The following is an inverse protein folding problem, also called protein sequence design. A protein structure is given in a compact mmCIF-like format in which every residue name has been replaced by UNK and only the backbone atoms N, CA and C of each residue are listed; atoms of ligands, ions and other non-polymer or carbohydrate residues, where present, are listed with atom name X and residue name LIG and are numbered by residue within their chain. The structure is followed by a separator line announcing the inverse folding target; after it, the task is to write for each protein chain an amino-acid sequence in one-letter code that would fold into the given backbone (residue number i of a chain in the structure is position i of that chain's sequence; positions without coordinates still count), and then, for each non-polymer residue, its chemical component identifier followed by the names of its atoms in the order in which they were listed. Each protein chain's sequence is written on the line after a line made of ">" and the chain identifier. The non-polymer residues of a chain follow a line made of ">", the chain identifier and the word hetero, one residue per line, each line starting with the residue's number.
data_IF_432936299464
#
_entry.id   IF_432936299464
#
_cell.length_a   1.000
_cell.length_b   1.000
_cell.length_c   1.000
_cell.angle_alpha   90.00
_cell.angle_beta   90.00
_cell.angle_gamma   90.00
#
_symmetry.space_group_name_H-M   'P 1'
#
loop_
_entity.id
_entity.type
_entity.pdbx_description
1 polymer ?
#
# COMPACT_ATOMS: atom_id res chain seq x y z
N UNK A 1 14.98 3.01 -27.98
CA UNK A 1 13.89 2.37 -27.43
C UNK A 1 13.79 0.61 -27.88
N UNK A 2 14.32 -0.34 -27.53
CA UNK A 2 13.73 -1.70 -28.07
C UNK A 2 12.25 -1.88 -27.24
N UNK A 3 11.94 -3.30 -27.85
CA UNK A 3 10.65 -3.39 -27.38
C UNK A 3 10.63 -4.01 -26.16
N UNK A 4 10.27 -3.95 -24.96
CA UNK A 4 10.00 -4.88 -23.99
C UNK A 4 9.83 -6.59 -24.39
N UNK A 5 10.57 -7.64 -23.47
CA UNK A 5 9.99 -8.72 -23.30
C UNK A 5 8.59 -9.68 -23.65
N UNK A 6 7.46 -9.13 -23.01
CA UNK A 6 6.48 -8.49 -23.61
C UNK A 6 5.78 -8.54 -24.62
N UNK A 7 6.35 -7.31 -25.69
CA UNK A 7 6.35 -6.82 -26.75
C UNK A 7 6.85 -7.67 -27.66
N UNK A 8 7.88 -8.10 -27.48
CA UNK A 8 8.29 -8.99 -27.99
C UNK A 8 7.62 -10.64 -28.24
N UNK A 9 7.47 -10.86 -27.23
CA UNK A 9 6.24 -12.21 -26.86
C UNK A 9 5.23 -11.76 -27.76
N UNK A 10 4.30 -10.81 -27.45
CA UNK A 10 3.19 -10.37 -28.68
C UNK A 10 2.91 -10.43 -29.73
N UNK A 11 4.44 -9.72 -29.97
CA UNK A 11 4.78 -9.20 -31.43
C UNK A 11 5.37 -10.60 -32.09
N UNK A 12 5.42 -11.98 -31.63
CA UNK A 12 5.67 -12.99 -32.02
C UNK A 12 4.49 -13.76 -32.27
N UNK A 13 3.84 -13.97 -31.46
CA UNK A 13 2.06 -13.92 -31.25
C UNK A 13 1.14 -13.09 -32.38
N UNK A 14 1.71 -11.93 -32.80
CA UNK A 14 0.68 -11.28 -33.20
C UNK A 14 1.20 -10.72 -34.75
N UNK A 15 2.54 -10.91 -34.87
CA UNK A 15 2.76 -10.79 -36.22
C UNK A 15 3.62 -12.12 -36.61
N UNK A 16 3.59 -12.97 -37.95
CA UNK A 16 4.08 -13.46 -38.77
C UNK A 16 3.68 -14.68 -38.98
N UNK A 17 2.98 -15.84 -38.03
CA UNK A 17 1.91 -16.66 -38.34
C UNK A 17 0.32 -15.91 -38.51
N UNK A 18 -0.24 -15.21 -39.07
CA UNK A 18 -1.14 -15.70 -39.58
C UNK A 18 -1.32 -17.48 -39.67
N UNK A 19 -2.43 -17.66 -39.18
CA UNK A 19 -2.75 -19.62 -39.32
C UNK A 19 -3.25 -19.39 -40.90
N UNK A 20 -2.12 -19.39 -41.41
CA UNK A 20 -1.80 -20.11 -42.95
C UNK A 20 -1.98 -21.79 -42.12
N UNK A 21 -3.20 -22.02 -42.33
CA UNK A 21 -3.57 -23.35 -42.26
C UNK A 21 -3.11 -24.37 -42.68
N UNK A 22 -1.99 -24.64 -42.61
CA UNK A 22 -1.15 -25.44 -43.62
C UNK A 22 -2.23 -26.90 -43.60
N UNK A 23 -2.79 -27.14 -44.43
CA UNK A 23 -3.37 -28.48 -44.34
C UNK A 23 -2.20 -29.69 -44.74
N UNK A 24 -1.76 -29.50 -44.03
CA UNK A 24 -0.27 -31.02 -44.30
C UNK A 24 -0.20 -31.34 -42.85
N UNK A 25 -0.99 -32.19 -42.37
CA UNK A 25 -1.15 -32.75 -41.09
C UNK A 25 -0.13 -34.39 -40.89
N UNK A 26 0.42 -34.31 -41.95
CA UNK A 26 1.05 -36.04 -42.26
C UNK A 26 2.35 -35.28 -42.79
N UNK A 27 3.71 -36.58 -42.25
CA UNK A 27 4.87 -36.62 -43.32
C UNK A 27 4.46 -37.17 -44.66
N UNK A 28 3.44 -38.00 -45.29
CA UNK A 28 3.17 -38.39 -46.29
C UNK A 28 2.74 -37.28 -47.26
N UNK A 29 1.51 -36.54 -46.42
CA UNK A 29 0.91 -35.46 -47.07
C UNK A 29 2.10 -34.38 -47.81
N UNK A 30 2.91 -34.03 -46.66
CA UNK A 30 4.38 -33.43 -46.90
C UNK A 30 4.99 -33.87 -48.38
N UNK A 31 5.23 -35.00 -48.35
CA UNK A 31 6.36 -35.80 -49.31
C UNK A 31 5.67 -35.77 -50.66
N UNK A 32 4.44 -35.52 -51.15
CA UNK A 32 3.11 -35.48 -51.86
C UNK A 32 3.25 -33.89 -52.44
N UNK A 33 3.82 -32.65 -51.97
CA UNK A 33 3.52 -31.48 -52.27
C UNK A 33 5.41 -31.43 -53.32
N UNK A 34 5.49 -30.29 -54.21
CA UNK A 34 6.08 -29.58 -55.16
C UNK A 34 7.60 -29.51 -54.57
N UNK A 35 8.90 -29.89 -55.45
CA UNK A 35 9.90 -29.67 -54.32
C UNK A 35 9.69 -27.88 -54.41
N UNK A 36 9.46 -27.17 -54.70
CA UNK A 36 9.06 -25.71 -54.21
C UNK A 36 8.34 -25.07 -53.22
N UNK A 37 7.65 -26.23 -52.83
CA UNK A 37 6.59 -25.89 -51.56
C UNK A 37 7.35 -26.89 -50.72
N UNK A 38 7.84 -27.89 -51.02
CA UNK A 38 8.67 -28.46 -49.73
C UNK A 38 9.73 -27.24 -49.22
N UNK A 39 10.48 -26.71 -50.20
CA UNK A 39 11.79 -25.88 -49.46
C UNK A 39 11.15 -24.83 -48.99
N UNK A 40 10.24 -23.90 -49.31
CA UNK A 40 9.05 -22.83 -49.27
C UNK A 40 8.86 -23.19 -47.38
N UNK A 41 8.54 -24.88 -47.14
CA UNK A 41 7.96 -25.16 -45.69
C UNK A 41 9.15 -25.62 -44.93
N UNK A 42 10.39 -25.80 -45.02
CA UNK A 42 11.18 -26.07 -44.74
C UNK A 42 12.10 -24.30 -44.39
N UNK A 43 11.76 -23.70 -45.47
CA UNK A 43 11.87 -22.34 -44.70
C UNK A 43 11.73 -21.77 -43.72
N UNK A 44 10.11 -22.53 -43.88
CA UNK A 44 9.24 -21.44 -42.56
C UNK A 44 9.44 -22.25 -41.47
N UNK A 45 9.65 -23.79 -41.17
CA UNK A 45 10.10 -24.29 -40.13
C UNK A 45 11.39 -24.14 -39.87
N UNK A 46 11.98 -23.64 -40.24
CA UNK A 46 13.48 -22.78 -40.08
C UNK A 46 13.24 -22.10 -38.94
N UNK A 47 12.66 -20.57 -39.58
CA UNK A 47 12.43 -19.30 -38.81
C UNK A 47 11.39 -19.48 -37.96
N UNK A 48 10.67 -20.42 -37.61
CA UNK A 48 9.45 -20.94 -36.74
C UNK A 48 10.81 -20.85 -35.45
N UNK A 49 11.28 -22.19 -35.82
CA UNK A 49 12.22 -22.59 -34.59
C UNK A 49 13.25 -21.91 -34.20
N UNK A 50 13.75 -20.81 -35.09
CA UNK A 50 14.53 -19.84 -34.69
C UNK A 50 13.85 -18.84 -34.00
N UNK A 51 12.90 -18.42 -33.87
CA UNK A 51 12.14 -17.58 -32.90
C UNK A 51 11.49 -18.03 -31.69
N UNK A 52 11.23 -19.31 -32.14
CA UNK A 52 11.13 -19.99 -30.34
C UNK A 52 12.14 -20.28 -29.88
N UNK A 53 13.48 -20.06 -30.29
CA UNK A 53 14.83 -20.52 -29.61
C UNK A 53 15.20 -19.27 -28.99
N UNK A 54 14.80 -18.00 -30.01
CA UNK A 54 15.02 -16.33 -29.42
C UNK A 54 14.21 -16.38 -28.08
N UNK A 55 12.61 -16.85 -28.01
CA UNK A 55 12.00 -16.73 -27.06
C UNK A 55 12.46 -17.01 -26.14
N UNK A 56 13.09 -18.63 -25.97
CA UNK A 56 13.78 -19.13 -24.57
C UNK A 56 14.38 -18.65 -24.24
N UNK A 57 15.67 -18.25 -24.71
CA UNK A 57 16.60 -17.94 -24.29
C UNK A 57 16.62 -16.50 -23.72
N UNK A 58 15.25 -15.85 -24.51
CA UNK A 58 15.09 -14.17 -23.17
C UNK A 58 14.17 -14.69 -22.34
N UNK A 59 13.25 -15.73 -22.16
CA UNK A 59 12.27 -16.24 -21.02
C UNK A 59 13.40 -16.82 -19.99
N UNK A 60 14.71 -17.45 -20.46
CA UNK A 60 16.03 -18.12 -19.35
C UNK A 60 16.59 -16.73 -18.67
N UNK A 61 16.77 -15.60 -19.69
CA UNK A 61 17.41 -14.33 -18.88
C UNK A 61 16.58 -13.54 -17.99
N UNK A 62 15.11 -13.68 -18.28
CA UNK A 62 14.16 -13.05 -17.10
C UNK A 62 13.87 -13.86 -16.29
N UNK A 63 14.32 -15.02 -16.18
CA UNK A 63 14.27 -15.77 -15.06
C UNK A 63 15.38 -15.81 -14.27
N UNK A 64 16.37 -15.84 -14.55
CA UNK A 64 17.99 -15.63 -14.14
C UNK A 64 17.46 -14.00 -13.35
N UNK A 65 17.01 -12.58 -13.71
CA UNK A 65 17.21 -11.82 -13.23
C UNK A 65 15.98 -11.82 -12.35
N UNK A 66 15.12 -12.75 -12.13
CA UNK A 66 14.20 -12.53 -10.64
C UNK A 66 14.54 -13.24 -10.02
N UNK A 67 15.52 -14.82 -10.09
CA UNK A 67 15.70 -15.48 -9.43
C UNK A 67 16.97 -14.39 -8.29
N UNK A 68 17.41 -13.60 -9.10
CA UNK A 68 18.94 -12.93 -8.39
C UNK A 68 17.97 -11.79 -7.43
N UNK A 69 16.46 -11.36 -7.61
CA UNK A 69 15.79 -10.42 -7.26
C UNK A 69 15.29 -11.16 -5.77
N UNK A 70 15.42 -12.38 -6.00
CA UNK A 70 14.52 -13.00 -4.71
C UNK A 70 15.36 -12.80 -3.79
N UNK A 71 16.74 -13.69 -4.26
CA UNK A 71 18.20 -13.58 -3.68
C UNK A 71 18.25 -12.81 -2.67
N UNK A 72 18.35 -11.41 -2.86
CA UNK A 72 18.26 -10.04 -2.63
C UNK A 72 17.25 -9.99 -1.69
N UNK A 73 16.53 -9.81 -1.98
CA UNK A 73 15.23 -10.01 -0.91
C UNK A 73 14.89 -11.08 0.24
N UNK A 74 15.40 -12.45 0.19
CA UNK A 74 16.02 -13.11 1.58
C UNK A 74 16.28 -12.93 2.07
N UNK A 75 17.59 -12.25 1.66
CA UNK A 75 19.16 -11.28 2.46
C UNK A 75 18.41 -10.66 3.42
N UNK A 76 17.54 -9.48 2.89
CA UNK A 76 16.80 -8.58 3.85
C UNK A 76 15.75 -9.11 4.41
N UNK A 77 15.50 -9.53 4.00
CA UNK A 77 14.05 -10.81 5.30
C UNK A 77 14.93 -11.16 6.15
N UNK A 78 15.91 -11.93 5.92
CA UNK A 78 17.01 -12.73 7.09
C UNK A 78 17.44 -11.53 8.39
N UNK A 79 18.17 -10.48 7.25
CA UNK A 79 18.44 -9.08 8.46
C UNK A 79 17.56 -8.15 9.45
N UNK A 80 16.05 -8.39 8.28
CA UNK A 80 15.23 -7.79 9.38
C UNK A 80 14.68 -8.72 10.29
N UNK A 81 14.56 -9.76 10.30
CA UNK A 81 14.14 -11.29 11.06
C UNK A 81 15.15 -10.90 12.52
N UNK A 82 16.67 -11.07 12.02
CA UNK A 82 17.89 -11.35 13.07
C UNK A 82 17.72 -9.68 14.07
N UNK A 83 17.11 -8.64 13.54
CA UNK A 83 16.48 -7.24 14.16
C UNK A 83 15.54 -7.44 14.81
N UNK A 84 14.72 -8.00 14.54
CA UNK A 84 13.19 -8.05 15.15
C UNK A 84 13.59 -9.23 16.77
N UNK A 85 14.84 -10.18 16.27
CA UNK A 85 14.98 -11.12 17.42
C UNK A 85 15.66 -10.66 18.14
N UNK A 86 16.31 -9.23 18.09
CA UNK A 86 17.34 -8.81 18.84
C UNK A 86 16.57 -7.80 19.56
N UNK A 87 15.66 -6.75 19.13
CA UNK A 87 14.51 -6.19 19.65
C UNK A 87 13.85 -6.66 20.84
N UNK A 88 13.05 -7.82 20.51
CA UNK A 88 12.25 -8.78 21.37
C UNK A 88 13.39 -9.49 22.35
N UNK A 89 14.91 -9.40 22.27
CA UNK A 89 15.69 -9.77 23.90
C UNK A 89 15.62 -8.95 24.50
N UNK A 90 15.89 -7.59 24.05
CA UNK A 90 16.03 -6.35 24.74
C UNK A 90 14.52 -6.03 25.26
N UNK A 91 13.47 -6.00 24.71
CA UNK A 91 12.26 -6.09 25.54
C UNK A 91 12.01 -7.17 26.58
N UNK A 92 12.47 -8.13 26.73
CA UNK A 92 12.39 -9.20 27.07
C UNK A 92 13.24 -8.76 28.82
N UNK A 93 14.89 -8.34 28.33
CA UNK A 93 15.43 -7.91 29.57
C UNK A 93 15.08 -7.14 30.64
N UNK A 94 14.15 -5.97 30.06
CA UNK A 94 13.69 -4.20 30.30
C UNK A 94 12.35 -4.68 31.25
N UNK A 95 11.80 -6.18 30.74
CA UNK A 95 10.37 -6.28 31.42
C UNK A 95 10.48 -7.27 32.44
N UNK A 96 11.63 -7.67 32.32
CA UNK A 96 12.39 -8.66 33.71
C UNK A 96 13.31 -8.18 34.57
N UNK A 97 13.83 -7.07 34.06
CA UNK A 97 14.48 -6.12 35.29
C UNK A 97 13.85 -4.37 35.81
N UNK A 98 12.77 -4.38 35.14
CA UNK A 98 12.12 -3.27 35.84
C UNK A 98 11.67 -3.80 37.47
N UNK A 99 12.12 -2.95 38.22
CA UNK A 99 11.51 -2.61 39.58
C UNK A 99 10.15 -2.67 39.28
N UNK A 100 8.96 -3.60 40.03
CA UNK A 100 7.79 -4.11 39.69
C UNK A 100 7.10 -2.89 40.79
N UNK A 101 7.50 -1.22 40.20
CA UNK A 101 6.89 0.03 41.51
C UNK A 101 5.44 -0.07 40.85
N UNK A 102 4.55 -0.64 41.40
CA UNK A 102 3.11 -0.71 41.06
C UNK A 102 2.83 0.86 41.75
N UNK A 103 3.20 1.99 41.06
CA UNK A 103 2.75 2.92 40.70
C UNK A 103 1.71 3.13 40.20
N UNK A 104 0.11 3.35 40.38
CA UNK A 104 -0.99 3.74 39.90
C UNK A 104 -0.39 4.69 38.54
N UNK A 105 -0.85 4.90 37.69
CA UNK A 105 -0.46 5.75 36.89
C UNK A 105 -0.76 7.50 36.92
N UNK A 106 0.20 8.02 37.53
CA UNK A 106 0.29 9.28 38.00
C UNK A 106 -0.39 9.68 36.23
N UNK A 107 -2.05 10.20 36.76
CA UNK A 107 -2.46 11.52 36.11
C UNK A 107 -1.72 12.38 35.68
N UNK A 108 -1.58 13.49 34.51
CA UNK A 108 -0.85 14.15 34.41
C UNK A 108 -2.01 15.58 35.36
N UNK A 109 -1.13 16.55 36.12
CA UNK A 109 -1.35 17.91 37.08
C UNK A 109 -2.73 18.40 36.32
N UNK A 110 -3.85 18.68 37.05
CA UNK A 110 -4.73 19.09 36.10
C UNK A 110 -4.92 20.72 35.45
N UNK A 111 -4.22 21.25 34.54
CA UNK A 111 -4.19 22.17 33.93
C UNK A 111 -5.71 22.91 34.83
N UNK A 112 -5.37 24.21 34.89
CA UNK A 112 -6.81 24.99 34.60
C UNK A 112 -7.40 24.87 33.50
N UNK A 113 -9.34 25.35 33.46
CA UNK A 113 -9.82 24.78 32.59
C UNK A 113 -10.00 26.09 31.77
N UNK A 114 -9.53 26.18 30.47
CA UNK A 114 -10.16 26.98 29.68
C UNK A 114 -11.24 27.99 29.97
N UNK A 115 -11.60 29.23 29.57
CA UNK A 115 -13.10 30.03 29.89
C UNK A 115 -13.98 29.24 28.82
N UNK A 116 -15.42 29.41 29.49
CA UNK A 116 -16.20 29.01 28.17
C UNK A 116 -16.45 29.95 27.26
N UNK A 117 -16.28 29.53 25.77
CA UNK A 117 -16.43 30.48 24.56
C UNK A 117 -17.81 30.79 24.36
N UNK A 118 -18.28 31.82 24.72
CA UNK A 118 -20.01 32.94 24.58
C UNK A 118 -19.50 33.61 22.59
N UNK A 119 -21.14 34.05 22.79
CA UNK A 119 -20.69 34.94 21.14
C UNK A 119 -20.28 36.13 20.96
N UNK A 120 -19.16 36.61 21.73
CA UNK A 120 -18.41 37.90 21.93
C UNK A 120 -17.05 37.71 21.33
N UNK A 121 -16.78 38.33 20.27
CA UNK A 121 -15.35 38.70 19.75
C UNK A 121 -14.75 37.49 19.35
N UNK A 122 -14.53 37.47 17.66
CA UNK A 122 -13.46 36.37 16.93
C UNK A 122 -11.89 36.75 17.38
N UNK A 123 -11.64 37.56 17.80
CA UNK A 123 -9.95 37.93 18.80
C UNK A 123 -10.15 36.74 19.78
N UNK A 124 -11.41 36.19 20.75
CA UNK A 124 -11.43 35.57 21.66
C UNK A 124 -12.09 33.98 21.00
N UNK A 125 -11.81 33.86 19.98
CA UNK A 125 -12.08 32.33 19.64
C UNK A 125 -10.87 31.85 19.13
N UNK A 126 -9.50 32.69 18.70
CA UNK A 126 -8.19 32.24 18.15
C UNK A 126 -7.99 31.64 19.57
N UNK A 127 -7.95 32.21 20.71
CA UNK A 127 -7.29 32.60 21.61
C UNK A 127 -7.68 31.28 22.42
N UNK A 128 -8.62 30.82 22.57
CA UNK A 128 -10.01 30.09 23.14
C UNK A 128 -9.09 28.79 22.64
N UNK A 129 -9.15 28.48 21.31
CA UNK A 129 -8.53 27.43 20.71
C UNK A 129 -7.33 27.56 20.72
N UNK A 130 -6.38 28.10 21.04
CA UNK A 130 -5.08 27.95 21.12
C UNK A 130 -4.98 26.69 22.78
N UNK A 131 -6.19 27.48 23.65
CA UNK A 131 -6.02 27.42 25.29
C UNK A 131 -6.69 25.87 25.25
N UNK A 132 -7.59 25.84 24.21
CA UNK A 132 -8.15 23.98 24.42
C UNK A 132 -6.87 23.30 23.88
N UNK A 133 -6.55 23.57 22.90
CA UNK A 133 -5.45 22.61 21.98
C UNK A 133 -4.40 22.05 23.31
N UNK A 134 -3.80 23.18 23.96
CA UNK A 134 -2.82 23.14 25.12
C UNK A 134 -3.38 22.07 25.92
N UNK A 135 -4.72 22.57 26.54
CA UNK A 135 -5.07 21.46 27.71
C UNK A 135 -5.49 20.19 27.04
N UNK A 136 -6.20 19.99 25.91
CA UNK A 136 -6.10 18.23 25.56
C UNK A 136 -4.88 17.80 25.34
N UNK A 137 -3.90 18.37 24.62
CA UNK A 137 -2.52 18.19 24.63
C UNK A 137 -1.52 17.49 26.12
N UNK A 138 -1.39 18.38 27.09
CA UNK A 138 -1.00 18.35 28.36
C UNK A 138 -1.88 17.15 28.90
N UNK A 139 -3.13 17.05 29.21
CA UNK A 139 -3.89 16.03 29.85
C UNK A 139 -4.56 14.81 28.61
N UNK A 140 -3.38 15.14 27.89
CA UNK A 140 -3.92 13.67 27.00
C UNK A 140 -4.36 12.33 27.62
N UNK A 141 -3.59 11.72 28.73
CA UNK A 141 -4.02 10.85 29.30
C UNK A 141 -5.49 10.94 30.32
N UNK A 142 -6.10 12.14 30.30
CA UNK A 142 -7.41 12.40 30.99
C UNK A 142 -8.50 12.04 29.70
N UNK A 143 -8.29 12.42 28.28
CA UNK A 143 -8.98 12.57 27.24
C UNK A 143 -8.62 11.71 26.21
N UNK A 144 -8.16 10.40 26.34
CA UNK A 144 -7.50 9.19 25.54
C UNK A 144 -7.96 9.04 23.83
N UNK A 145 -9.21 9.20 24.10
CA UNK A 145 -9.96 8.99 22.34
C UNK A 145 -10.50 10.47 22.32
N UNK A 146 -10.99 10.20 20.54
CA UNK A 146 -11.57 11.65 20.13
C UNK A 146 -13.46 11.97 21.08
N UNK A 147 -14.24 10.32 21.37
CA UNK A 147 -14.99 10.88 22.07
C UNK A 147 -15.08 11.72 23.27
N UNK A 148 -14.24 11.34 23.92
CA UNK A 148 -13.61 12.13 25.23
C UNK A 148 -13.16 13.93 25.11
N UNK A 149 -12.66 13.94 24.12
CA UNK A 149 -11.69 14.84 23.45
C UNK A 149 -13.25 16.02 22.91
N UNK A 150 -14.12 15.55 21.97
CA UNK A 150 -14.85 15.67 21.56
C UNK A 150 -16.23 16.73 22.56
N UNK A 151 -16.25 15.74 23.55
CA UNK A 151 -17.35 15.84 25.26
C UNK A 151 -16.95 16.49 25.59
N UNK A 152 -15.69 16.82 26.02
CA UNK A 152 -14.59 18.06 26.60
C UNK A 152 -15.26 18.97 26.01
N UNK A 153 -14.87 19.52 24.54
CA UNK A 153 -14.63 20.22 23.82
C UNK A 153 -16.15 21.18 23.94
N UNK A 154 -17.20 20.38 24.12
CA UNK A 154 -18.70 20.74 23.79
C UNK A 154 -19.16 21.09 25.25
N UNK A 155 -18.44 20.80 26.52
CA UNK A 155 -18.50 21.64 27.64
C UNK A 155 -17.94 22.70 27.88
N UNK A 156 -17.07 23.16 26.92
CA UNK A 156 -16.61 24.42 26.88
C UNK A 156 -17.23 25.39 26.06
N UNK A 157 -18.26 25.08 25.10
CA UNK A 157 -18.99 26.16 24.42
C UNK A 157 -20.31 26.62 25.25
N UNK A 158 -20.86 27.53 24.97
CA UNK A 158 -21.74 28.57 25.69
C UNK A 158 -22.81 29.43 24.96
N UNK A 159 -24.03 29.66 25.27
CA UNK A 159 -24.42 30.38 24.17
C UNK A 159 -24.66 29.80 22.91
N UNK A 160 -24.61 30.90 21.74
CA UNK A 160 -25.15 30.43 20.59
C UNK A 160 -23.82 29.50 19.62
N UNK A 161 -22.73 29.58 20.43
CA UNK A 161 -22.10 28.57 20.02
C UNK A 161 -21.86 27.48 20.00
N UNK A 162 -23.45 26.75 21.02
CA UNK A 162 -23.52 25.41 21.12
C UNK A 162 -24.16 24.95 19.91
N UNK A 163 -25.13 25.94 19.50
CA UNK A 163 -26.21 25.66 18.42
C UNK A 163 -25.28 25.89 17.15
N UNK A 164 -24.63 26.63 16.56
CA UNK A 164 -23.87 26.55 15.64
C UNK A 164 -22.70 24.97 15.68
N UNK A 165 -22.03 24.57 16.67
CA UNK A 165 -21.77 23.81 16.74
C UNK A 165 -22.76 22.45 16.52
N UNK A 166 -23.56 22.33 16.96
CA UNK A 166 -24.73 20.78 16.40
C UNK A 166 -25.55 20.77 15.51
N UNK A 167 -25.37 22.38 14.86
CA UNK A 167 -26.21 22.29 12.91
C UNK A 167 -24.78 21.91 12.73
N UNK A 168 -23.36 22.16 12.63
CA UNK A 168 -22.84 22.11 11.82
C UNK A 168 -22.12 20.26 11.75
N UNK A 169 -22.20 19.32 12.84
CA UNK A 169 -22.22 18.40 13.27
C UNK A 169 -23.22 17.66 12.58
N UNK A 170 -24.81 18.40 13.25
CA UNK A 170 -25.81 17.48 12.35
C UNK A 170 -25.63 17.40 11.08
N UNK A 171 -25.12 18.83 10.25
CA UNK A 171 -24.44 18.60 8.98
C UNK A 171 -23.74 17.77 8.16
N UNK A 172 -22.87 17.21 9.23
CA UNK A 172 -21.75 16.75 8.14
C UNK A 172 -22.34 14.61 8.91
N UNK A 173 -23.06 14.35 9.90
CA UNK A 173 -23.86 13.54 10.25
C UNK A 173 -24.69 12.81 8.79
N UNK A 174 -25.76 13.71 8.91
CA UNK A 174 -26.55 13.54 7.40
C UNK A 174 -25.80 13.65 6.19
N UNK A 175 -24.78 14.09 6.18
CA UNK A 175 -24.12 13.98 4.65
C UNK A 175 -23.33 12.19 4.54
N UNK A 176 -23.42 11.46 5.49
CA UNK A 176 -22.70 9.93 5.86
C UNK A 176 -23.95 9.09 5.71
N UNK A 177 -25.20 9.42 5.96
CA UNK A 177 -26.10 8.75 5.17
C UNK A 177 -26.90 8.19 4.29
N UNK A 178 -26.41 9.15 3.38
CA UNK A 178 -27.00 8.90 2.21
C UNK A 178 -26.01 8.85 1.18
N UNK A 179 -24.74 7.61 1.35
CA UNK A 179 -24.14 7.45 0.56
C UNK A 179 -24.47 5.86 0.68
#
# INVERSE_FOLDING_TARGET
>A
MGKTAQERHQSILSNGHQMRNWNVNTYTEFQKLSPSSQEYAWSMLKAIMKDYLIVSQASDATIAERNDAILQLQEEIQDKDEKITELQGIQKYLENTAPICNAAPRQSARIPDPPILTDGIESAFEDWVVKIRLKLEANIDHFPNDKMQMSYLQSRLGGLAVRHFAIKLKSKLGNLLLK
#
